data_IF_900296305969
#
_entry.id   IF_900296305969
#
_cell.length_a   1.000
_cell.length_b   1.000
_cell.length_c   1.000
_cell.angle_alpha   90.00
_cell.angle_beta   90.00
_cell.angle_gamma   90.00
#
_symmetry.space_group_name_H-M   'P 1'
#
loop_
_entity.id
_entity.type
_entity.pdbx_description
1 polymer ?
#
# COMPACT_ATOMS: atom_id res chain seq x y z
N UNK A 1 -10.13 -18.55 -6.38
CA UNK A 1 -9.26 -16.34 -6.79
C UNK A 1 -8.19 -16.74 -6.14
N UNK A 2 -7.16 -15.97 -6.67
CA UNK A 2 -5.75 -15.88 -5.84
C UNK A 2 -5.76 -14.95 -4.81
N UNK A 3 -4.76 -15.13 -4.20
CA UNK A 3 -4.57 -14.23 -2.54
C UNK A 3 -3.30 -13.02 -2.81
N UNK A 4 -3.74 -12.42 -2.95
CA UNK A 4 -2.95 -11.17 -2.48
C UNK A 4 -2.87 -10.44 -1.16
N UNK A 5 -1.27 -9.75 -0.77
CA UNK A 5 -1.28 -9.35 0.70
C UNK A 5 -0.85 -7.74 -0.06
N UNK A 6 -1.06 -6.95 1.01
CA UNK A 6 -1.43 -5.49 0.72
C UNK A 6 -0.07 -5.24 2.04
N UNK A 7 0.88 -4.99 1.98
CA UNK A 7 1.85 -4.47 2.90
C UNK A 7 2.25 -3.04 3.04
N UNK A 8 2.07 -2.15 4.33
CA UNK A 8 2.69 -1.05 4.23
C UNK A 8 3.48 -0.53 5.23
N UNK A 9 4.43 0.56 4.32
CA UNK A 9 5.83 0.78 5.24
C UNK A 9 5.37 2.42 5.62
N UNK A 10 5.07 3.04 6.58
CA UNK A 10 4.89 4.36 6.61
C UNK A 10 5.67 4.98 7.90
N UNK A 11 7.34 4.43 7.94
CA UNK A 11 8.13 4.52 8.62
C UNK A 11 8.11 3.26 9.69
N UNK A 12 6.99 2.71 9.64
CA UNK A 12 7.17 1.34 10.45
C UNK A 12 6.57 0.70 8.91
N UNK A 13 7.06 -1.30 8.97
CA UNK A 13 6.63 -1.86 8.47
C UNK A 13 5.13 -2.47 9.00
N UNK A 14 4.39 -2.80 7.90
CA UNK A 14 2.71 -3.30 8.60
C UNK A 14 2.75 -4.70 7.78
N UNK A 15 3.22 -5.58 7.83
CA UNK A 15 3.31 -6.78 6.89
C UNK A 15 1.70 -6.80 6.81
N UNK A 16 0.81 -7.35 5.93
CA UNK A 16 -0.44 -7.82 5.96
C UNK A 16 -0.12 -9.50 6.12
N UNK A 17 -0.85 -10.38 6.77
CA UNK A 17 -1.03 -11.72 6.87
C UNK A 17 -2.06 -12.39 6.76
N UNK A 18 -2.90 -11.56 6.46
CA UNK A 18 -3.97 -12.20 6.24
C UNK A 18 -4.68 -12.13 4.63
N UNK A 19 -4.02 -10.93 3.87
CA UNK A 19 -4.49 -10.98 2.36
C UNK A 19 -5.70 -10.86 1.95
N UNK A 20 -6.08 -10.53 0.53
CA UNK A 20 -7.48 -10.60 -0.08
C UNK A 20 -7.77 -11.27 -1.35
N UNK A 21 -8.52 -11.80 -1.33
CA UNK A 21 -8.66 -12.79 -2.87
C UNK A 21 -9.42 -11.55 -3.55
N UNK A 22 -8.32 -11.64 -4.76
CA UNK A 22 -9.13 -10.46 -6.10
C UNK A 22 -8.89 -11.62 -7.20
N UNK A 23 -9.44 -11.13 -8.24
CA UNK A 23 -9.67 -12.07 -9.33
C UNK A 23 -8.74 -11.56 -10.05
N UNK A 24 -7.69 -10.50 -10.19
CA UNK A 24 -6.41 -10.34 -11.19
C UNK A 24 -6.10 -9.22 -10.58
N UNK A 25 -4.83 -8.85 -11.87
CA UNK A 25 -3.99 -7.00 -11.07
C UNK A 25 -4.95 -6.06 -11.48
N UNK A 26 -5.90 -5.91 -12.55
CA UNK A 26 -7.04 -5.16 -12.40
C UNK A 26 -7.99 -4.39 -11.21
N UNK A 27 -8.27 -5.86 -10.64
CA UNK A 27 -8.99 -5.50 -8.97
C UNK A 27 -7.42 -4.92 -7.94
N UNK A 28 -6.57 -5.69 -8.63
CA UNK A 28 -5.52 -5.65 -7.15
C UNK A 28 -5.22 -3.77 -7.37
N UNK A 29 -4.90 -3.60 -8.51
CA UNK A 29 -4.58 -2.11 -8.89
C UNK A 29 -5.80 -1.09 -8.42
N UNK A 30 -6.73 -1.18 -8.58
CA UNK A 30 -8.19 -0.70 -7.58
C UNK A 30 -7.78 -0.54 -6.36
N UNK A 31 -7.94 -1.90 -5.76
CA UNK A 31 -7.64 -1.93 -4.32
C UNK A 31 -6.56 -1.32 -3.88
N UNK A 32 -5.37 -1.30 -4.43
CA UNK A 32 -4.14 -0.26 -3.95
C UNK A 32 -4.22 0.78 -3.84
N UNK A 33 -5.47 1.45 -4.74
CA UNK A 33 -5.51 3.02 -4.89
C UNK A 33 -6.48 3.15 -3.73
N UNK A 34 -7.60 2.46 -3.64
CA UNK A 34 -8.26 2.80 -2.49
C UNK A 34 -7.82 2.42 -1.12
N UNK A 35 -7.40 2.01 -1.05
CA UNK A 35 -6.38 1.44 0.34
C UNK A 35 -5.60 2.49 0.57
N UNK A 36 -4.46 2.96 -0.19
CA UNK A 36 -4.00 4.25 -0.38
C UNK A 36 -4.84 5.36 0.22
N UNK A 37 -5.13 5.85 -0.57
CA UNK A 37 -6.25 7.27 -0.33
C UNK A 37 -6.79 6.68 0.86
N UNK A 38 -7.35 5.54 1.31
CA UNK A 38 -8.42 5.84 2.69
C UNK A 38 -7.28 5.88 3.90
N UNK A 39 -5.76 4.99 3.95
CA UNK A 39 -4.88 5.19 5.00
C UNK A 39 -4.60 6.17 4.91
N UNK A 40 -4.23 7.55 4.32
CA UNK A 40 -3.36 8.57 3.61
C UNK A 40 -4.63 9.77 4.58
N UNK A 41 -5.66 9.26 4.06
CA UNK A 41 -6.73 10.46 4.83
C UNK A 41 -6.73 10.34 6.18
N UNK A 42 -6.69 8.95 6.94
CA UNK A 42 -6.70 8.77 8.00
C UNK A 42 -5.21 9.16 9.12
N UNK A 43 -4.02 9.02 8.11
CA UNK A 43 -2.66 9.54 8.71
C UNK A 43 -2.97 11.50 8.95
N UNK A 44 -3.45 11.72 8.16
CA UNK A 44 -3.49 13.60 7.66
C UNK A 44 -2.60 14.27 7.92
N UNK A 45 -2.25 14.88 9.57
CA UNK A 45 -0.66 15.41 9.42
C UNK A 45 0.32 14.65 9.45
N UNK A 46 0.16 13.10 9.91
CA UNK A 46 0.87 12.08 10.83
C UNK A 46 1.88 12.09 9.14
N UNK A 47 1.42 11.84 8.19
CA UNK A 47 1.81 11.61 7.10
C UNK A 47 3.35 12.26 6.91
N UNK A 48 3.05 13.84 7.33
CA UNK A 48 4.51 14.56 6.71
C UNK A 48 5.38 14.13 8.43
N UNK A 49 5.27 13.69 9.12
CA UNK A 49 6.57 13.10 10.13
C UNK A 49 7.63 12.59 9.34
N UNK A 50 6.99 11.57 8.55
CA UNK A 50 8.16 11.13 7.29
C UNK A 50 8.26 11.65 5.60
N UNK A 51 6.84 12.34 5.56
CA UNK A 51 6.72 12.51 4.05
C UNK A 51 6.74 11.60 3.27
N UNK A 52 7.09 10.52 3.33
CA UNK A 52 6.98 8.96 2.38
C UNK A 52 6.14 7.92 2.95
N UNK A 53 5.59 7.23 2.36
CA UNK A 53 4.36 6.33 2.58
C UNK A 53 4.45 5.01 1.30
N UNK A 54 5.36 3.68 1.63
CA UNK A 54 5.00 3.03 0.29
C UNK A 54 3.77 1.58 0.83
N UNK A 55 3.27 1.25 -0.18
CA UNK A 55 2.55 0.51 -0.51
C UNK A 55 3.08 -0.82 -1.43
N UNK A 56 3.24 -2.31 -1.15
CA UNK A 56 4.12 -3.07 -1.72
C UNK A 56 2.78 -4.42 -1.33
N UNK A 57 2.59 -4.98 -2.95
CA UNK A 57 1.35 -5.77 -3.11
C UNK A 57 2.44 -7.14 -3.45
N UNK A 58 2.10 -8.01 -2.65
CA UNK A 58 2.75 -9.92 -3.06
C UNK A 58 1.61 -10.53 -3.07
N UNK A 59 2.20 -11.71 -3.99
CA UNK A 59 1.16 -12.76 -4.44
C UNK A 59 1.28 -13.80 -3.04
N UNK A 60 0.30 -14.80 -3.55
CA UNK A 60 0.86 -16.24 -2.60
C UNK A 60 1.92 -16.49 -2.33
N UNK A 61 2.49 -16.22 -3.52
CA UNK A 61 4.09 -17.23 -3.54
C UNK A 61 5.36 -16.07 -2.84
N UNK A 62 4.74 -14.85 -2.22
CA UNK A 62 5.39 -13.20 -2.09
C UNK A 62 6.06 -12.78 -3.00
N UNK A 63 6.08 -13.16 -4.10
CA UNK A 63 6.48 -12.26 -5.57
C UNK A 63 5.84 -11.27 -5.04
N UNK A 64 6.12 -10.19 -5.40
CA UNK A 64 6.00 -8.51 -5.86
C UNK A 64 5.51 -8.31 -6.73
N UNK A 65 4.45 -8.05 -6.73
CA UNK A 65 3.52 -7.70 -8.22
C UNK A 65 2.60 -6.32 -8.10
N UNK A 66 3.19 -5.46 -7.63
CA UNK A 66 2.68 -3.83 -7.60
C UNK A 66 3.53 -3.12 -6.40
N UNK A 67 3.67 -2.23 -6.42
CA UNK A 67 4.48 -0.83 -5.58
C UNK A 67 3.77 0.13 -5.77
N UNK A 68 3.53 0.78 -4.71
CA UNK A 68 3.02 2.16 -4.79
C UNK A 68 3.87 2.97 -3.93
N UNK A 69 4.02 4.31 -4.10
CA UNK A 69 4.64 4.78 -3.62
C UNK A 69 3.98 6.33 -3.01
N UNK A 70 4.31 7.15 -2.32
CA UNK A 70 3.44 8.51 -2.03
C UNK A 70 4.95 8.94 -1.38
N UNK A 71 5.45 10.31 -2.03
CA UNK A 71 6.20 11.20 -1.50
C UNK A 71 6.13 12.19 -1.13
N UNK A 72 6.05 13.81 -0.68
CA UNK A 72 6.51 14.95 -0.70
C UNK A 72 7.25 15.82 -0.62
N UNK A 73 7.33 16.57 -1.11
CA UNK A 73 8.56 17.28 -1.19
C UNK A 73 7.86 19.17 -0.85
N UNK A 74 8.50 20.02 0.39
CA UNK A 74 8.14 21.25 0.30
C UNK A 74 9.54 21.65 -0.06
N UNK A 75 9.60 22.49 -1.33
CA UNK A 75 10.87 23.67 -1.57
C UNK A 75 10.39 24.82 -0.88
N UNK A 76 11.86 25.23 -0.42
CA UNK A 76 11.84 26.49 0.00
C UNK A 76 12.06 26.44 1.99
#
# INVERSE_FOLDING_TARGET
MPRYFFHVDDGSERPDVEGTELAGMGQVRSEAVRLTGEILRDMGGRFWDHAEWTLTVTDQTGAKVLGLRVSANEPG
#
